data_IF_337214419594
#
_entry.id   IF_337214419594
#
_cell.length_a   1.000
_cell.length_b   1.000
_cell.length_c   1.000
_cell.angle_alpha   90.00
_cell.angle_beta   90.00
_cell.angle_gamma   90.00
#
_symmetry.space_group_name_H-M   'P 1'
#
loop_
_entity.id
_entity.type
_entity.pdbx_description
1 polymer ?
#
# COMPACT_ATOMS: atom_id res chain seq x y z
N UNK A 1 -28.22 -20.96 19.97
CA UNK A 1 -28.09 -20.15 18.84
C UNK A 1 -27.07 -19.86 18.02
N UNK A 2 -27.34 -21.16 16.83
CA UNK A 2 -26.14 -21.16 15.68
C UNK A 2 -25.70 -20.13 15.25
N UNK A 3 -26.76 -18.53 15.31
CA UNK A 3 -25.91 -17.75 14.71
C UNK A 3 -24.78 -17.10 15.50
N UNK A 4 -24.74 -17.07 16.66
CA UNK A 4 -23.68 -16.64 17.34
C UNK A 4 -22.55 -17.34 16.65
N UNK A 5 -22.28 -18.66 16.49
CA UNK A 5 -21.33 -19.24 15.75
C UNK A 5 -20.51 -18.59 14.55
N UNK A 6 -21.91 -18.50 13.77
CA UNK A 6 -21.47 -17.81 12.33
C UNK A 6 -21.00 -16.25 12.26
N UNK A 7 -21.76 -15.68 13.53
CA UNK A 7 -21.54 -14.87 13.55
C UNK A 7 -19.94 -14.29 13.52
N UNK A 8 -19.04 -15.29 14.74
CA UNK A 8 -18.43 -15.10 14.73
C UNK A 8 -17.41 -15.70 13.89
N UNK A 9 -17.62 -16.39 12.87
CA UNK A 9 -16.72 -16.46 11.66
C UNK A 9 -16.50 -15.61 10.89
N UNK A 10 -17.93 -14.65 10.45
CA UNK A 10 -18.01 -13.88 9.86
C UNK A 10 -17.04 -12.68 10.35
N UNK A 11 -16.82 -12.40 11.69
CA UNK A 11 -16.31 -11.41 12.06
C UNK A 11 -14.64 -11.73 11.60
N UNK A 12 -14.43 -12.65 12.36
CA UNK A 12 -12.85 -12.98 11.71
C UNK A 12 -12.56 -13.19 9.83
N UNK A 13 -13.51 -13.39 9.25
CA UNK A 13 -13.28 -13.76 8.07
C UNK A 13 -13.36 -12.23 7.63
N UNK A 14 -14.03 -11.22 7.98
CA UNK A 14 -14.35 -9.87 7.78
C UNK A 14 -13.10 -9.13 8.44
N UNK A 15 -12.44 -9.49 9.64
CA UNK A 15 -10.92 -8.82 9.82
C UNK A 15 -10.22 -8.86 8.88
N UNK A 16 -10.18 -9.69 7.88
CA UNK A 16 -9.22 -10.36 7.07
C UNK A 16 -9.42 -9.51 5.55
N UNK A 17 -10.66 -9.62 5.23
CA UNK A 17 -10.88 -9.23 4.22
C UNK A 17 -10.72 -7.36 4.04
N UNK A 18 -10.74 -7.15 5.58
CA UNK A 18 -10.26 -5.33 5.35
C UNK A 18 -9.60 -5.23 5.62
N UNK A 19 -8.50 -6.05 6.33
CA UNK A 19 -6.63 -5.68 6.28
C UNK A 19 -6.59 -5.62 4.75
N UNK A 20 -6.67 -6.70 4.02
CA UNK A 20 -6.48 -6.87 2.35
C UNK A 20 -7.02 -5.98 1.68
N UNK A 21 -8.17 -5.45 2.16
CA UNK A 21 -8.72 -4.63 1.17
C UNK A 21 -8.46 -3.34 1.60
N UNK A 22 -7.74 -2.93 2.60
CA UNK A 22 -6.68 -1.79 3.14
C UNK A 22 -5.34 -1.69 2.12
N UNK A 23 -4.84 -2.88 2.40
CA UNK A 23 -3.31 -2.80 1.81
C UNK A 23 -3.79 -2.65 0.30
N UNK A 24 -4.26 -2.76 -0.17
CA UNK A 24 -4.76 -3.09 -2.05
C UNK A 24 -5.13 -1.56 -2.43
N UNK A 25 -5.97 -0.66 -1.06
CA UNK A 25 -6.18 0.67 -1.16
C UNK A 25 -4.85 1.36 -1.35
N UNK A 26 -4.07 0.79 -0.64
CA UNK A 26 -2.72 1.37 -0.02
C UNK A 26 -1.81 1.29 -1.64
N UNK A 27 -2.34 0.43 -1.83
CA UNK A 27 -1.05 -0.18 -2.89
C UNK A 27 -1.39 0.49 -4.23
N UNK A 28 -2.75 0.39 -4.12
CA UNK A 28 -3.08 1.33 -5.85
C UNK A 28 -2.98 3.09 -5.65
N UNK A 29 -2.87 3.89 -4.47
CA UNK A 29 -2.48 4.89 -3.99
C UNK A 29 -1.17 4.90 -4.28
N UNK A 30 -0.19 4.06 -3.87
CA UNK A 30 1.55 4.26 -4.58
C UNK A 30 1.55 3.77 -5.67
N UNK A 31 0.88 3.28 -6.15
CA UNK A 31 0.85 3.01 -8.16
C UNK A 31 0.00 4.31 -8.72
N UNK A 32 -0.37 4.54 -8.29
CA UNK A 32 -0.72 6.28 -8.88
C UNK A 32 0.20 7.19 -8.15
N UNK A 33 0.75 7.33 -7.61
CA UNK A 33 1.91 8.37 -7.25
C UNK A 33 3.05 7.78 -7.96
N UNK A 34 3.28 6.96 -8.01
CA UNK A 34 4.58 6.39 -8.94
C UNK A 34 4.24 6.69 -10.09
N UNK A 35 3.15 6.99 -10.89
CA UNK A 35 3.21 7.25 -11.90
C UNK A 35 3.12 8.74 -12.19
N UNK A 36 2.45 9.23 -11.21
CA UNK A 36 2.45 11.01 -11.57
C UNK A 36 4.11 11.40 -11.12
N UNK A 37 4.68 10.68 -10.64
CA UNK A 37 6.16 11.16 -10.46
C UNK A 37 7.10 10.33 -11.66
N UNK A 38 6.49 9.42 -12.40
CA UNK A 38 7.04 9.09 -13.72
C UNK A 38 6.94 9.87 -14.77
N UNK A 39 5.75 10.51 -14.93
CA UNK A 39 5.06 11.53 -15.70
C UNK A 39 5.49 12.78 -15.73
N UNK A 40 6.30 13.34 -14.52
CA UNK A 40 6.58 14.31 -14.25
C UNK A 40 5.55 15.27 -13.73
N UNK A 41 4.49 14.52 -13.42
CA UNK A 41 3.34 15.68 -12.77
C UNK A 41 3.67 15.97 -10.81
N UNK A 42 4.36 14.96 -10.29
CA UNK A 42 4.95 15.21 -9.52
C UNK A 42 6.62 15.63 -8.83
N UNK A 43 6.42 16.45 -7.91
CA UNK A 43 8.23 16.20 -7.74
C UNK A 43 8.09 16.12 -6.45
N UNK A 44 9.15 16.16 -5.76
CA UNK A 44 9.80 16.21 -4.31
C UNK A 44 11.28 17.02 -4.17
N UNK A 45 11.04 16.94 -3.44
CA UNK A 45 12.39 18.23 -2.67
C UNK A 45 12.67 17.97 -1.29
N UNK A 46 13.84 18.35 -1.42
CA UNK A 46 14.79 18.29 0.29
C UNK A 46 15.30 19.32 0.62
N UNK A 47 14.58 20.49 1.67
CA UNK A 47 15.80 21.07 1.87
C UNK A 47 16.32 20.79 3.59
N UNK A 48 17.36 21.33 3.72
CA UNK A 48 17.59 21.56 5.41
C UNK A 48 17.88 22.79 5.75
N UNK A 49 17.54 23.36 6.57
CA UNK A 49 17.70 24.88 6.72
C UNK A 49 17.77 25.74 6.09
N UNK A 50 19.26 26.47 5.69
CA UNK A 50 19.21 27.44 4.45
C UNK A 50 20.00 26.71 3.48
N UNK A 51 20.26 25.66 3.39
CA UNK A 51 20.56 24.59 2.13
C UNK A 51 20.23 24.52 1.37
N UNK A 52 20.50 24.65 0.05
CA UNK A 52 19.62 24.71 -1.38
C UNK A 52 18.58 23.38 -1.30
N UNK A 53 17.80 23.61 -2.19
CA UNK A 53 16.58 22.71 -2.28
C UNK A 53 17.36 21.60 -3.00
N UNK A 54 16.81 20.60 -2.94
CA UNK A 54 17.28 19.09 -3.39
C UNK A 54 16.61 18.66 -3.90
N UNK A 55 16.60 17.71 -5.22
CA UNK A 55 15.54 17.04 -5.70
C UNK A 55 15.91 15.81 -5.51
N UNK A 56 14.71 15.54 -4.79
CA UNK A 56 14.72 13.70 -4.35
C UNK A 56 13.66 13.26 -4.95
N UNK A 57 13.52 13.57 -6.44
CA UNK A 57 12.17 12.54 -7.04
C UNK A 57 12.28 10.92 -7.28
N UNK A 58 13.59 10.88 -7.84
CA UNK A 58 14.15 9.67 -7.73
C UNK A 58 14.38 8.55 -6.88
N UNK A 59 14.71 8.92 -6.01
CA UNK A 59 14.59 8.61 -4.80
C UNK A 59 13.17 7.94 -3.89
N UNK A 60 12.24 8.79 -4.34
CA UNK A 60 11.00 8.62 -4.18
C UNK A 60 10.27 7.50 -5.46
N UNK A 61 10.39 7.63 -6.79
CA UNK A 61 10.42 6.86 -7.44
C UNK A 61 10.57 5.20 -7.25
N UNK A 62 12.36 5.80 -6.62
CA UNK A 62 12.68 3.93 -6.20
C UNK A 62 11.90 3.39 -4.91
N UNK A 63 11.70 4.09 -3.72
CA UNK A 63 10.52 3.72 -3.01
C UNK A 63 9.39 3.37 -3.13
N UNK A 64 8.90 3.74 -4.09
CA UNK A 64 7.34 3.34 -4.53
C UNK A 64 7.56 2.54 -4.89
N UNK A 65 8.54 2.15 -6.40
CA UNK A 65 8.11 0.55 -6.26
C UNK A 65 8.72 -0.31 -6.15
N UNK A 66 10.05 -0.56 -4.71
CA UNK A 66 10.13 -1.56 -3.74
C UNK A 66 8.76 -1.48 -2.58
N UNK A 67 8.14 -0.45 -2.41
CA UNK A 67 6.75 -0.78 -1.46
C UNK A 67 5.68 -1.15 -2.65
N UNK A 68 5.64 -0.71 -3.97
CA UNK A 68 4.70 -1.73 -4.37
C UNK A 68 4.75 -3.21 -4.65
N UNK A 69 6.61 -3.41 -4.89
CA UNK A 69 6.79 -5.08 -4.95
C UNK A 69 6.25 -5.45 -3.62
N UNK A 70 6.57 -5.01 -2.39
CA UNK A 70 6.34 -5.75 -1.15
C UNK A 70 4.74 -5.61 -0.81
N UNK A 71 4.08 -4.77 -1.00
CA UNK A 71 2.22 -4.90 -1.14
C UNK A 71 2.04 -5.97 -1.68
N UNK A 72 2.25 -5.89 -2.94
CA UNK A 72 1.70 -7.02 -3.96
C UNK A 72 2.21 -8.57 -3.48
N UNK A 73 3.36 -8.88 -2.84
CA UNK A 73 3.78 -9.67 -2.48
C UNK A 73 2.93 -10.23 -0.77
N UNK A 74 2.82 -9.04 0.13
CA UNK A 74 2.44 -9.32 1.43
C UNK A 74 0.76 -9.78 0.77
N UNK A 75 0.11 -9.07 -0.37
CA UNK A 75 -1.55 -9.60 -0.17
C UNK A 75 -1.60 -10.53 -0.54
N UNK A 76 -0.60 -11.51 -1.64
CA UNK A 76 -0.64 -12.68 -2.41
C UNK A 76 -0.75 -13.38 -1.63
N UNK A 77 0.18 -13.52 -0.58
CA UNK A 77 0.13 -14.27 0.60
C UNK A 77 -0.63 -14.71 1.72
N UNK A 78 -1.09 -12.94 2.08
CA UNK A 78 -2.18 -13.05 3.16
C UNK A 78 -3.55 -14.07 2.27
N UNK A 79 -3.43 -13.61 0.79
CA UNK A 79 -5.11 -14.24 0.00
C UNK A 79 -4.61 -15.50 0.20
N UNK A 80 -3.25 -16.68 0.35
CA UNK A 80 -3.04 -17.46 0.41
C UNK A 80 -3.58 -18.42 1.31
N UNK A 81 -3.03 -17.46 2.84
CA UNK A 81 -3.45 -17.82 3.76
C UNK A 81 -4.85 -18.11 4.37
N UNK A 82 -5.60 -16.74 4.09
CA UNK A 82 -6.18 -16.49 4.58
C UNK A 82 -7.40 -16.66 3.83
N UNK A 83 -7.58 -15.92 2.45
CA UNK A 83 -8.57 -15.66 1.44
C UNK A 83 -8.84 -17.26 1.04
N UNK A 84 -9.50 -17.10 0.16
CA UNK A 84 -10.18 -18.05 -0.81
C UNK A 84 -9.31 -18.65 -1.67
#
# INVERSE_FOLDING_TARGET
>A
MPRGSRGEKRAIISVWDDFIHRLEQDLAECRRDLELLESGQMQYRERRGDDPWVDTTQREIDWHKKTIGMYGGLIRKLRAEHGE
#
